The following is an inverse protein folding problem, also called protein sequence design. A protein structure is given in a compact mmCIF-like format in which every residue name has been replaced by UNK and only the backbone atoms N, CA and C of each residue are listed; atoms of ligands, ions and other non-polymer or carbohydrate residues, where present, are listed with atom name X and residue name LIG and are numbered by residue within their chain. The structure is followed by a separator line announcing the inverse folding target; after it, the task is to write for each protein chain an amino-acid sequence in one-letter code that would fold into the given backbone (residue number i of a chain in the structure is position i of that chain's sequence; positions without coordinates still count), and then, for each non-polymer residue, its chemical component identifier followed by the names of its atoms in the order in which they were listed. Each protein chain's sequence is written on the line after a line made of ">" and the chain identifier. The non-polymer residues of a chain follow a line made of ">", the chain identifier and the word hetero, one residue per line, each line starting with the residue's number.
data_IF_950160794049
#
_entry.id   IF_950160794049
#
_cell.length_a   1.000
_cell.length_b   1.000
_cell.length_c   1.000
_cell.angle_alpha   90.00
_cell.angle_beta   90.00
_cell.angle_gamma   90.00
#
_symmetry.space_group_name_H-M   'P 1'
#
loop_
_entity.id
_entity.type
_entity.pdbx_description
1 polymer ?
#
# COMPACT_ATOMS: atom_id res chain seq x y z
N UNK A 1 -16.09 -13.50 -13.02
CA UNK A 1 -14.96 -13.55 -11.72
C UNK A 1 -15.83 -14.07 -10.53
N UNK A 2 -16.17 -15.28 -10.40
CA UNK A 2 -16.91 -16.23 -9.72
C UNK A 2 -17.11 -15.77 -8.01
N UNK A 3 -15.35 -15.92 -7.87
CA UNK A 3 -15.22 -15.94 -6.36
C UNK A 3 -16.08 -14.55 -5.73
N UNK A 4 -15.13 -13.30 -6.53
CA UNK A 4 -16.15 -12.09 -6.24
C UNK A 4 -17.89 -11.88 -6.37
N UNK A 5 -18.06 -12.50 -7.21
CA UNK A 5 -19.75 -12.84 -7.17
C UNK A 5 -20.30 -13.79 -6.03
N UNK A 6 -19.55 -14.39 -5.43
CA UNK A 6 -20.14 -15.14 -4.10
C UNK A 6 -20.03 -14.34 -3.10
N UNK A 7 -18.50 -14.06 -3.05
CA UNK A 7 -18.67 -12.85 -2.00
C UNK A 7 -19.58 -11.90 -1.49
N UNK A 8 -19.97 -10.97 -2.83
CA UNK A 8 -20.83 -9.98 -3.17
C UNK A 8 -21.98 -10.35 -2.93
N UNK A 9 -22.68 -11.55 -3.18
CA UNK A 9 -23.95 -12.29 -3.38
C UNK A 9 -24.45 -12.65 -1.81
N UNK A 10 -23.06 -13.41 -0.84
CA UNK A 10 -22.84 -13.76 0.46
C UNK A 10 -23.13 -12.29 1.25
N UNK A 11 -22.93 -11.58 1.00
CA UNK A 11 -22.75 -10.12 2.02
C UNK A 11 -23.56 -8.90 1.48
N UNK A 12 -24.80 -9.13 0.61
CA UNK A 12 -25.86 -8.91 0.09
C UNK A 12 -25.03 -7.57 -0.56
N UNK A 13 -24.24 -7.58 -1.36
CA UNK A 13 -23.58 -5.88 -1.90
C UNK A 13 -24.14 -5.66 -3.19
N UNK A 14 -25.19 -4.20 -3.18
CA UNK A 14 -25.44 -4.06 -4.21
C UNK A 14 -24.91 -4.18 -5.50
N UNK A 15 -25.39 -4.66 -6.44
CA UNK A 15 -25.10 -4.58 -8.17
C UNK A 15 -24.98 -3.42 -8.74
N UNK A 16 -24.22 -2.68 -9.12
CA UNK A 16 -23.92 -1.56 -10.12
C UNK A 16 -24.39 -1.67 -11.45
N UNK A 17 -23.72 -2.77 -12.06
CA UNK A 17 -23.29 -3.29 -12.99
C UNK A 17 -22.93 -4.42 -13.52
N UNK A 18 -22.35 -4.69 -14.79
CA UNK A 18 -22.15 -6.27 -15.14
C UNK A 18 -20.38 -6.26 -14.19
N UNK A 19 -20.20 -7.63 -13.76
CA UNK A 19 -19.22 -7.28 -12.97
C UNK A 19 -18.66 -6.04 -12.25
N UNK A 20 -20.09 -5.79 -11.37
CA UNK A 20 -19.60 -4.22 -10.75
C UNK A 20 -20.80 -4.49 -9.55
N UNK A 21 -20.23 -3.81 -7.93
CA UNK A 21 -20.99 -3.94 -7.01
C UNK A 21 -20.49 -2.76 -6.21
N UNK A 22 -21.78 -2.22 -5.21
CA UNK A 22 -21.50 -0.94 -4.43
C UNK A 22 -20.20 -1.80 -3.34
N UNK A 23 -19.52 -1.16 -2.47
CA UNK A 23 -18.26 -0.97 -1.34
C UNK A 23 -19.34 -1.72 -0.16
N UNK A 24 -18.44 -2.75 0.46
CA UNK A 24 -18.68 -3.02 1.40
C UNK A 24 -18.37 -1.88 2.36
N UNK A 25 -19.83 -1.66 3.32
CA UNK A 25 -19.45 0.12 4.18
C UNK A 25 -18.38 0.00 5.11
N UNK A 26 -17.73 -1.43 5.51
CA UNK A 26 -16.86 -0.88 6.42
C UNK A 26 -15.67 -1.00 5.62
N UNK A 27 -15.55 -0.94 4.43
CA UNK A 27 -14.19 -0.65 3.91
C UNK A 27 -13.51 0.94 3.79
N UNK A 28 -15.01 1.57 4.11
CA UNK A 28 -14.38 3.04 4.01
C UNK A 28 -14.02 3.39 5.15
N UNK A 29 -14.40 2.87 6.83
CA UNK A 29 -13.30 2.81 7.43
C UNK A 29 -12.05 2.74 7.49
N UNK A 30 -11.75 0.74 7.29
CA UNK A 30 -10.69 0.63 6.83
C UNK A 30 -9.60 1.87 5.71
N UNK A 31 -10.18 1.64 5.00
CA UNK A 31 -9.24 3.07 3.97
C UNK A 31 -9.12 3.94 5.08
N UNK A 32 -10.05 4.96 5.30
CA UNK A 32 -10.04 5.90 6.77
C UNK A 32 -8.81 5.59 7.73
N UNK A 33 -8.63 4.92 8.46
CA UNK A 33 -7.90 4.13 8.68
C UNK A 33 -6.21 4.10 8.78
N UNK A 34 -6.05 3.67 7.64
CA UNK A 34 -4.96 3.80 6.47
C UNK A 34 -4.47 5.07 6.41
N UNK A 35 -5.24 5.57 5.81
CA UNK A 35 -4.87 6.87 5.28
C UNK A 35 -4.88 8.05 6.26
N UNK A 36 -5.29 7.70 7.63
CA UNK A 36 -4.83 8.78 8.71
C UNK A 36 -3.34 8.37 9.05
N UNK A 37 -3.19 7.17 9.44
CA UNK A 37 -2.07 7.01 9.89
C UNK A 37 -0.53 7.00 8.61
N UNK A 38 -0.66 6.63 7.85
CA UNK A 38 0.24 7.03 6.69
C UNK A 38 0.62 8.73 6.71
N UNK A 39 -0.86 9.40 6.99
CA UNK A 39 -0.37 11.14 6.75
C UNK A 39 0.30 11.47 7.84
N UNK A 40 0.48 10.63 9.36
CA UNK A 40 1.01 11.47 10.44
C UNK A 40 2.10 10.19 10.52
N UNK A 41 2.07 9.18 10.40
CA UNK A 41 3.57 8.44 10.72
C UNK A 41 4.32 8.61 9.07
N UNK A 42 4.18 8.99 8.28
CA UNK A 42 5.10 9.36 7.25
C UNK A 42 5.55 11.09 7.67
N UNK A 43 4.91 11.91 8.23
CA UNK A 43 5.35 12.88 8.56
C UNK A 43 5.97 12.86 10.00
N UNK A 44 6.11 11.67 11.41
CA UNK A 44 6.39 11.55 12.04
C UNK A 44 8.37 11.12 11.54
N UNK A 45 8.19 10.27 11.02
CA UNK A 45 9.15 9.62 10.00
C UNK A 45 10.07 10.69 9.39
N UNK A 46 9.59 11.61 8.80
CA UNK A 46 10.28 12.94 8.34
C UNK A 46 11.35 13.75 9.51
N UNK A 47 9.92 13.91 10.73
CA UNK A 47 11.28 14.19 11.56
C UNK A 47 12.34 13.09 11.78
N UNK A 48 12.53 11.79 11.98
CA UNK A 48 13.10 11.29 12.75
C UNK A 48 14.25 10.88 11.41
N UNK A 49 14.02 11.24 10.42
CA UNK A 49 14.96 11.55 9.52
C UNK A 49 15.44 12.76 9.33
N UNK A 50 15.53 13.42 9.94
CA UNK A 50 15.79 14.65 10.28
C UNK A 50 15.90 15.89 9.18
N UNK A 51 14.35 15.51 8.49
CA UNK A 51 14.26 16.54 6.81
C UNK A 51 13.63 17.25 7.37
N UNK A 52 12.76 17.09 8.68
CA UNK A 52 11.57 18.46 8.66
C UNK A 52 12.21 18.45 10.18
N UNK A 53 12.06 19.46 11.05
CA UNK A 53 12.06 19.98 12.75
C UNK A 53 10.32 19.07 13.04
N UNK A 54 10.93 19.43 14.80
CA UNK A 54 9.52 19.17 14.91
C UNK A 54 8.28 20.44 15.12
N UNK A 55 8.71 21.07 15.30
CA UNK A 55 7.90 22.59 14.98
C UNK A 55 7.60 22.33 14.08
N UNK A 56 7.77 22.11 12.64
CA UNK A 56 7.46 22.22 11.86
C UNK A 56 5.95 20.94 11.54
N UNK A 57 6.49 20.24 12.80
CA UNK A 57 5.58 18.74 12.40
C UNK A 57 4.49 19.10 13.03
N UNK A 58 4.86 20.12 14.36
CA UNK A 58 3.61 20.88 15.62
C UNK A 58 2.82 21.46 14.82
N UNK A 59 3.69 22.47 13.89
CA UNK A 59 2.37 23.16 12.61
C UNK A 59 1.14 23.00 11.87
N UNK A 60 1.62 21.66 11.51
CA UNK A 60 1.02 21.02 10.40
C UNK A 60 -0.39 20.11 11.48
N UNK A 61 0.16 19.99 12.72
CA UNK A 61 -0.95 19.11 13.41
C UNK A 61 -1.77 20.61 14.31
N UNK A 62 -1.11 21.29 14.16
CA UNK A 62 -2.13 22.54 14.86
C UNK A 62 -3.03 23.02 14.22
N UNK A 63 -3.74 22.57 13.00
CA UNK A 63 -4.45 22.16 12.70
C UNK A 63 -5.96 21.52 12.80
N UNK A 64 -5.65 20.54 13.40
CA UNK A 64 -6.30 19.01 14.24
C UNK A 64 -6.23 20.27 15.52
N UNK A 65 -5.09 19.75 16.02
CA UNK A 65 -5.08 20.34 17.79
C UNK A 65 -5.51 21.44 18.18
N UNK A 66 -5.55 22.66 17.35
CA UNK A 66 -6.04 23.86 17.71
C UNK A 66 -5.39 24.17 19.49
N UNK A 67 -6.27 24.97 20.01
CA UNK A 67 -5.71 24.96 21.87
C UNK A 67 -4.61 23.95 22.20
N UNK A 68 -5.13 22.80 22.45
CA UNK A 68 -4.71 21.66 22.69
C UNK A 68 -2.96 21.72 21.97
N UNK A 69 -2.51 22.47 20.86
CA UNK A 69 -1.06 22.49 20.30
C UNK A 69 -0.25 23.32 21.21
N UNK A 70 -0.85 24.26 21.93
CA UNK A 70 0.42 25.33 22.78
C UNK A 70 0.36 24.23 24.06
N UNK A 71 -0.57 23.24 24.65
CA UNK A 71 -0.46 22.55 25.55
C UNK A 71 0.53 21.66 25.41
N UNK A 72 0.46 20.54 23.82
CA UNK A 72 1.63 19.76 23.59
C UNK A 72 3.17 20.70 23.50
N UNK A 73 3.17 21.51 23.10
CA UNK A 73 4.36 22.58 22.61
C UNK A 73 5.17 22.28 23.69
N UNK A 74 4.89 22.64 25.37
CA UNK A 74 5.23 22.51 26.49
C UNK A 74 5.87 21.43 27.01
N UNK A 75 5.55 20.77 26.25
CA UNK A 75 6.44 19.41 26.28
C UNK A 75 7.62 19.19 26.43
N UNK A 76 8.70 19.05 27.47
CA UNK A 76 10.45 19.05 27.27
C UNK A 76 11.01 18.37 26.69
N UNK A 77 10.32 16.68 26.52
CA UNK A 77 10.62 15.92 26.00
C UNK A 77 10.20 15.50 24.85
N UNK A 78 11.00 15.95 23.80
CA UNK A 78 10.94 15.52 22.09
C UNK A 78 10.07 14.38 21.72
N UNK A 79 10.62 13.23 21.90
CA UNK A 79 9.89 12.11 21.51
C UNK A 79 8.20 12.31 22.10
N UNK A 80 8.50 12.57 23.88
CA UNK A 80 6.92 12.66 24.02
C UNK A 80 5.88 13.82 23.84
N UNK A 81 6.38 14.81 23.24
CA UNK A 81 5.79 16.19 22.33
C UNK A 81 5.13 15.73 20.83
N UNK A 82 6.27 14.71 20.28
CA UNK A 82 6.01 14.42 19.37
C UNK A 82 4.52 13.12 19.45
N UNK A 83 4.66 11.76 20.20
CA UNK A 83 3.66 11.09 20.36
C UNK A 83 2.88 11.70 20.88
N UNK A 84 2.56 12.43 21.98
CA UNK A 84 1.57 12.99 21.99
C UNK A 84 0.64 13.73 21.29
N UNK A 85 1.04 14.59 20.59
CA UNK A 85 0.59 15.62 19.40
C UNK A 85 0.28 14.72 18.42
N UNK A 86 0.78 13.41 18.03
CA UNK A 86 0.47 12.58 16.96
C UNK A 86 -1.15 11.51 17.49
N UNK A 87 -0.50 11.35 19.07
CA UNK A 87 -1.72 10.41 19.61
C UNK A 87 -2.67 11.56 19.87
N UNK A 88 -3.12 12.45 19.72
CA UNK A 88 -4.05 13.52 19.98
C UNK A 88 -4.71 13.68 18.29
N UNK A 89 -4.21 13.67 17.37
CA UNK A 89 -4.27 14.01 16.41
C UNK A 89 -4.84 12.72 15.62
N UNK A 90 -4.40 12.17 15.50
CA UNK A 90 -5.07 10.84 15.30
C UNK A 90 -6.05 10.78 15.99
N UNK A 91 -6.78 10.29 17.52
CA UNK A 91 -7.67 10.23 18.03
C UNK A 91 -8.73 11.10 17.72
N UNK A 92 -8.59 13.00 17.41
CA UNK A 92 -9.45 13.42 16.52
C UNK A 92 -9.91 13.02 15.46
N UNK A 93 -8.78 12.41 14.08
CA UNK A 93 -9.28 12.26 13.18
C UNK A 93 -10.13 10.82 13.00
N UNK A 94 -10.24 9.97 13.76
CA UNK A 94 -10.57 8.95 14.05
C UNK A 94 -12.41 9.61 14.63
N UNK A 95 -12.51 10.54 15.47
CA UNK A 95 -13.80 10.74 15.82
C UNK A 95 -14.36 11.32 14.73
N UNK A 96 -13.79 12.34 13.84
CA UNK A 96 -14.54 13.50 13.22
C UNK A 96 -14.83 11.79 11.99
N UNK A 97 -14.22 11.04 11.58
CA UNK A 97 -14.61 10.13 10.54
C UNK A 97 -15.42 9.11 10.96
N UNK A 98 -15.59 8.50 12.26
CA UNK A 98 -16.69 7.99 13.20
C UNK A 98 -18.23 8.76 12.98
N UNK A 99 -18.24 10.05 13.25
CA UNK A 99 -19.30 11.06 13.17
C UNK A 99 -19.74 11.02 11.68
N UNK A 100 -18.90 11.19 10.76
CA UNK A 100 -19.18 11.24 9.28
C UNK A 100 -20.10 9.70 8.90
N UNK A 101 -19.48 8.69 9.29
CA UNK A 101 -19.70 7.03 9.15
C UNK A 101 -20.70 6.97 9.44
N UNK A 102 -20.89 7.51 10.98
CA UNK A 102 -22.99 7.45 11.36
C UNK A 102 -23.73 8.41 10.23
N UNK A 103 -23.01 9.50 10.19
CA UNK A 103 -24.23 10.62 9.45
C UNK A 103 -24.90 10.37 7.71
N UNK A 104 -23.99 8.75 7.43
CA UNK A 104 -24.15 8.72 6.27
C UNK A 104 -24.51 7.19 6.16
N UNK A 105 -24.83 7.00 7.29
CA UNK A 105 -25.33 5.41 8.00
C UNK A 105 -25.82 4.43 6.61
N UNK A 106 -27.15 4.94 6.35
CA UNK A 106 -28.27 4.76 5.62
C UNK A 106 -27.95 4.93 4.06
N UNK A 107 -27.01 5.56 3.43
CA UNK A 107 -26.42 5.43 1.93
C UNK A 107 -25.11 4.56 1.77
N UNK A 108 -24.84 4.43 2.98
CA UNK A 108 -23.46 3.70 3.12
C UNK A 108 -24.24 1.89 2.84
N UNK A 109 -24.91 1.65 4.00
CA UNK A 109 -26.25 0.41 3.77
C UNK A 109 -26.29 0.13 2.19
N UNK A 110 -27.24 1.44 1.92
CA UNK A 110 -27.54 1.18 0.68
C UNK A 110 -26.86 0.72 -0.75
N UNK A 111 -25.52 0.83 0.06
CA UNK A 111 -24.64 0.91 -1.87
C UNK A 111 -24.51 2.49 -2.07
N UNK A 112 -25.16 3.38 -1.66
CA UNK A 112 -25.43 4.64 -2.86
C UNK A 112 -24.49 6.18 -2.41
N UNK A 113 -23.56 5.68 -1.27
CA UNK A 113 -22.58 7.06 -1.46
C UNK A 113 -22.11 7.30 -2.41
N UNK A 114 -22.12 8.64 -2.62
CA UNK A 114 -22.33 9.16 -3.20
C UNK A 114 -20.36 9.25 -3.55
N UNK A 115 -19.50 9.95 -2.39
CA UNK A 115 -18.29 10.13 -2.37
C UNK A 115 -17.33 9.02 -2.36
N UNK A 116 -16.40 9.78 -2.55
CA UNK A 116 -15.23 8.64 -2.84
C UNK A 116 -14.56 8.27 -1.84
N UNK A 117 -14.59 8.46 -0.80
CA UNK A 117 -13.89 8.40 0.63
C UNK A 117 -14.79 8.99 1.90
N UNK A 118 -14.33 8.07 3.15
CA UNK A 118 -15.72 9.27 4.22
C UNK A 118 -14.53 10.51 4.64
N UNK A 119 -13.02 10.59 4.36
CA UNK A 119 -12.11 11.84 4.58
C UNK A 119 -12.67 13.08 3.55
N UNK A 120 -13.24 12.67 2.60
CA UNK A 120 -13.84 13.29 1.50
C UNK A 120 -14.92 14.58 2.36
N UNK A 121 -15.62 13.85 3.00
CA UNK A 121 -16.91 14.48 3.74
C UNK A 121 -16.59 15.14 4.75
N UNK A 122 -15.42 14.50 5.42
CA UNK A 122 -14.91 14.81 7.19
C UNK A 122 -14.55 16.90 7.15
N UNK A 123 -14.59 17.37 8.44
CA UNK A 123 -14.21 19.01 8.24
C UNK A 123 -13.10 19.20 8.04
N UNK A 124 -13.00 20.61 7.14
CA UNK A 124 -11.61 20.70 6.72
C UNK A 124 -10.36 20.89 7.38
N UNK A 125 -11.06 20.96 8.09
CA UNK A 125 -9.41 20.75 10.04
C UNK A 125 -8.98 19.07 9.68
N UNK A 126 -9.66 18.28 9.51
CA UNK A 126 -9.19 16.72 9.19
C UNK A 126 -8.44 17.00 7.41
N UNK A 127 -9.54 16.94 6.84
CA UNK A 127 -8.90 17.00 5.27
C UNK A 127 -7.11 17.57 4.79
N UNK A 128 -7.22 19.15 5.12
CA UNK A 128 -6.46 19.97 5.59
C UNK A 128 -4.88 19.43 6.40
N UNK A 129 -4.99 19.17 7.03
CA UNK A 129 -4.21 18.44 8.23
C UNK A 129 -3.62 17.20 7.57
N UNK A 130 -4.51 16.27 7.04
CA UNK A 130 -3.89 15.06 6.61
C UNK A 130 -3.23 15.66 5.18
N UNK A 131 -3.94 16.26 4.50
CA UNK A 131 -3.26 16.68 3.18
C UNK A 131 -2.00 17.32 3.17
N UNK A 132 -1.82 18.35 4.14
CA UNK A 132 -0.64 18.77 4.38
C UNK A 132 0.33 18.08 4.82
N UNK A 133 0.10 17.03 5.87
CA UNK A 133 1.20 16.05 6.04
C UNK A 133 1.53 15.31 5.01
N UNK A 134 0.79 14.56 4.01
CA UNK A 134 1.22 13.55 2.85
C UNK A 134 2.23 14.34 2.02
N UNK A 135 1.40 15.62 1.67
CA UNK A 135 2.38 16.43 0.88
C UNK A 135 3.68 16.92 1.42
N UNK A 136 3.77 17.57 2.72
CA UNK A 136 5.19 17.57 3.13
C UNK A 136 6.20 16.25 3.43
N UNK A 137 5.55 15.30 4.00
CA UNK A 137 6.24 13.79 3.99
C UNK A 137 6.49 13.79 2.81
N UNK A 138 5.88 13.59 1.64
CA UNK A 138 5.98 13.46 -0.19
C UNK A 138 6.70 14.20 -0.51
N UNK A 139 7.00 15.39 -0.31
CA UNK A 139 8.04 16.42 -0.56
C UNK A 139 10.04 16.12 -0.19
N UNK A 140 9.65 15.29 1.26
CA UNK A 140 10.75 15.50 2.46
C UNK A 140 11.45 13.83 2.16
N UNK A 141 10.35 12.69 1.98
CA UNK A 141 10.64 11.75 2.37
C UNK A 141 11.35 10.41 0.50
N UNK A 142 10.55 10.76 -0.19
CA UNK A 142 10.20 10.44 -1.25
C UNK A 142 11.60 11.32 -2.10
N UNK A 143 11.82 12.21 -1.89
CA UNK A 143 12.79 12.60 -2.74
C UNK A 143 14.08 12.50 -2.26
N UNK A 144 14.33 11.96 -0.80
CA UNK A 144 15.53 11.82 0.05
C UNK A 144 16.55 10.68 -1.40
N UNK A 145 17.81 10.94 -1.52
CA UNK A 145 18.47 10.52 -2.06
C UNK A 145 18.37 8.28 -1.89
N UNK A 146 18.55 8.61 -0.51
CA UNK A 146 18.24 6.48 -0.23
C UNK A 146 16.95 6.31 -0.90
N UNK A 147 15.73 6.46 -0.48
CA UNK A 147 14.42 5.94 -1.12
C UNK A 147 14.78 5.84 -2.91
N UNK A 148 15.03 6.75 -3.31
CA UNK A 148 15.11 6.92 -4.65
C UNK A 148 16.22 5.86 -5.17
N UNK A 149 17.25 5.67 -4.59
CA UNK A 149 18.27 4.83 -5.05
C UNK A 149 17.24 3.40 -4.60
N UNK A 150 16.29 2.98 -3.67
CA UNK A 150 15.99 1.88 -3.20
C UNK A 150 14.63 1.32 -4.47
N UNK A 151 14.02 2.44 -4.93
CA UNK A 151 13.21 2.54 -5.89
C UNK A 151 13.62 2.18 -7.14
N UNK A 152 14.98 2.58 -7.71
CA UNK A 152 15.20 2.63 -9.02
C UNK A 152 15.54 1.01 -8.74
N UNK A 153 16.12 0.49 -8.08
CA UNK A 153 17.23 -0.58 -7.94
C UNK A 153 15.82 -1.64 -8.02
N UNK A 154 14.61 -1.48 -7.12
CA UNK A 154 13.66 -2.62 -7.42
C UNK A 154 13.15 -2.67 -8.55
N UNK A 155 13.02 -1.51 -9.63
CA UNK A 155 12.81 -1.73 -10.86
C UNK A 155 13.88 -2.63 -12.08
N UNK A 156 15.24 -2.64 -11.82
CA UNK A 156 15.68 -3.40 -11.97
C UNK A 156 15.86 -5.59 -11.21
N UNK A 157 15.30 -4.80 -10.27
CA UNK A 157 15.24 -6.54 -9.19
C UNK A 157 13.72 -7.38 -9.88
N UNK A 158 12.82 -6.68 -9.83
CA UNK A 158 11.62 -7.17 -10.67
C UNK A 158 11.64 -7.22 -12.03
N UNK A 159 12.55 -6.27 -13.04
CA UNK A 159 13.33 -6.90 -14.01
C UNK A 159 13.90 -7.72 -14.54
N UNK A 160 14.50 -8.58 -13.94
CA UNK A 160 15.44 -9.44 -13.97
C UNK A 160 15.20 -10.85 -13.74
N UNK A 161 14.15 -10.47 -12.25
CA UNK A 161 13.34 -12.27 -12.53
C UNK A 161 12.03 -12.22 -13.62
N UNK A 162 11.40 -11.13 -13.89
CA UNK A 162 10.32 -11.49 -14.43
C UNK A 162 10.73 -12.37 -16.33
N UNK A 163 12.14 -11.36 -16.95
CA UNK A 163 12.42 -11.35 -17.60
C UNK A 163 13.23 -12.73 -17.70
N UNK A 164 13.20 -13.73 -16.85
CA UNK A 164 13.45 -15.02 -16.72
C UNK A 164 12.48 -16.05 -16.91
N UNK A 165 11.25 -15.37 -15.76
CA UNK A 165 10.34 -16.12 -15.56
C UNK A 165 9.35 -16.33 -16.60
N UNK A 166 9.02 -15.27 -17.58
CA UNK A 166 7.63 -14.95 -18.05
C UNK A 166 8.59 -15.78 -19.60
N UNK A 167 9.10 -15.70 -20.04
CA UNK A 167 9.79 -16.73 -21.32
C UNK A 167 9.41 -17.81 -20.86
N UNK A 168 10.28 -18.77 -19.74
CA UNK A 168 9.98 -20.01 -19.16
C UNK A 168 8.57 -20.49 -19.37
N UNK A 169 8.31 -19.45 -18.65
CA UNK A 169 6.28 -19.69 -18.51
C UNK A 169 5.65 -20.00 -19.88
N UNK A 170 5.91 -19.40 -20.69
CA UNK A 170 5.28 -19.18 -22.34
C UNK A 170 5.88 -20.31 -23.02
N UNK A 171 7.10 -20.27 -22.87
CA UNK A 171 7.77 -21.67 -23.45
C UNK A 171 6.69 -23.24 -23.37
N UNK A 172 6.68 -23.36 -21.97
CA UNK A 172 6.13 -24.50 -21.28
C UNK A 172 4.92 -24.43 -21.82
N UNK A 173 3.99 -23.37 -21.70
CA UNK A 173 2.06 -23.41 -21.99
C UNK A 173 2.10 -23.11 -23.48
N UNK A 174 3.00 -22.63 -24.57
CA UNK A 174 2.79 -22.75 -25.88
C UNK A 174 3.34 -24.32 -27.23
N UNK A 175 4.14 -24.97 -26.05
CA UNK A 175 4.69 -25.88 -26.46
C UNK A 175 5.78 -25.92 -27.07
N UNK A 176 6.55 -24.95 -27.00
CA UNK A 176 7.97 -24.56 -27.52
C UNK A 176 8.68 -25.39 -26.59
N UNK A 177 10.06 -25.52 -27.45
CA UNK A 177 10.99 -26.54 -26.75
C UNK A 177 11.91 -26.06 -25.24
N UNK A 178 11.75 -26.84 -24.63
CA UNK A 178 12.29 -26.28 -22.94
C UNK A 178 13.78 -26.89 -23.01
N UNK A 179 14.29 -25.49 -23.45
CA UNK A 179 15.94 -25.64 -23.54
C UNK A 179 15.80 -25.53 -21.80
N UNK A 180 17.82 -26.25 -22.20
CA UNK A 180 18.32 -26.55 -20.12
C UNK A 180 17.84 -24.97 -19.33
N UNK A 181 18.21 -23.74 -19.61
CA UNK A 181 17.67 -22.65 -19.26
C UNK A 181 16.25 -22.52 -18.72
N UNK A 182 15.29 -22.83 -19.55
CA UNK A 182 13.96 -22.74 -19.47
C UNK A 182 13.30 -23.74 -17.99
N UNK A 183 14.33 -25.50 -17.98
CA UNK A 183 13.78 -26.08 -17.23
C UNK A 183 14.34 -25.75 -15.90
N UNK A 184 15.46 -25.50 -15.43
CA UNK A 184 15.84 -24.88 -14.28
C UNK A 184 15.16 -23.34 -13.75
N UNK A 185 14.53 -22.84 -14.89
CA UNK A 185 13.56 -21.96 -13.95
C UNK A 185 12.28 -22.27 -13.30
N UNK A 186 12.04 -23.13 -14.15
CA UNK A 186 10.57 -24.03 -14.15
C UNK A 186 10.59 -24.39 -12.89
N UNK A 187 12.07 -25.23 -12.53
CA UNK A 187 12.28 -25.67 -11.16
C UNK A 187 12.61 -25.16 -10.10
N UNK A 188 13.04 -23.59 -10.65
CA UNK A 188 13.16 -22.17 -9.76
C UNK A 188 11.79 -22.19 -8.98
N UNK A 189 11.14 -22.03 -9.68
CA UNK A 189 9.38 -22.09 -9.24
C UNK A 189 9.49 -22.96 -8.17
N UNK A 190 9.87 -23.88 -7.95
CA UNK A 190 9.03 -24.71 -7.11
C UNK A 190 7.95 -25.63 -6.97
N UNK A 191 7.67 -26.06 -5.68
CA UNK A 191 6.08 -27.11 -6.00
C UNK A 191 5.10 -26.18 -5.78
N UNK A 192 5.18 -24.88 -5.29
CA UNK A 192 3.75 -24.14 -4.49
C UNK A 192 3.31 -23.19 -5.97
N UNK A 193 4.36 -22.81 -6.66
CA UNK A 193 4.04 -22.54 -8.50
C UNK A 193 4.24 -22.87 -9.52
N UNK A 194 4.06 -24.00 -9.37
CA UNK A 194 4.26 -25.25 -10.70
C UNK A 194 3.52 -25.17 -11.53
N UNK A 195 3.70 -25.19 -13.16
CA UNK A 195 3.07 -24.72 -14.10
C UNK A 195 2.72 -25.45 -14.91
N UNK A 196 1.17 -26.47 -14.97
CA UNK A 196 0.61 -27.09 -14.98
C UNK A 196 0.21 -27.01 -16.94
N UNK A 197 0.29 -28.04 -17.36
CA UNK A 197 0.29 -27.90 -18.97
C UNK A 197 -0.82 -27.94 -19.57
N UNK A 198 -2.12 -28.19 -18.44
CA UNK A 198 -3.89 -27.75 -19.41
C UNK A 198 -4.04 -26.11 -18.98
N UNK A 199 -2.66 -25.44 -17.95
CA UNK A 199 -3.04 -23.91 -17.95
C UNK A 199 -3.15 -23.40 -19.15
N UNK A 200 -4.14 -21.80 -19.34
CA UNK A 200 -3.76 -21.00 -19.95
C UNK A 200 -3.15 -20.23 -19.75
N UNK A 201 -2.19 -19.23 -20.55
CA UNK A 201 -1.06 -18.38 -20.66
C UNK A 201 -1.60 -17.43 -19.98
N UNK A 202 -2.68 -16.82 -19.67
CA UNK A 202 -3.40 -15.64 -18.61
C UNK A 202 -2.89 -16.74 -16.89
N UNK A 203 -3.35 -17.90 -16.80
CA UNK A 203 -2.99 -18.70 -15.34
C UNK A 203 -1.01 -18.99 -15.21
N UNK A 204 -0.67 -18.74 -16.41
CA UNK A 204 1.33 -18.88 -16.20
C UNK A 204 1.60 -17.53 -15.75
N UNK A 205 0.86 -17.02 -16.63
CA UNK A 205 1.35 -15.40 -16.20
C UNK A 205 0.83 -14.60 -14.59
N UNK A 206 -0.35 -15.22 -14.22
CA UNK A 206 -0.43 -15.11 -12.81
C UNK A 206 0.13 -16.10 -12.20
N UNK A 207 0.43 -16.84 -12.16
CA UNK A 207 1.23 -17.48 -11.16
C UNK A 207 2.69 -16.95 -10.96
N UNK A 208 3.06 -16.52 -12.22
CA UNK A 208 4.54 -15.75 -12.73
C UNK A 208 4.60 -14.72 -11.52
N UNK A 209 3.24 -14.21 -11.22
CA UNK A 209 3.13 -12.45 -10.70
C UNK A 209 2.71 -13.01 -9.46
N UNK A 210 2.12 -13.92 -9.27
CA UNK A 210 1.99 -14.75 -7.64
C UNK A 210 3.73 -14.75 -6.81
N UNK A 211 4.60 -15.74 -8.27
CA UNK A 211 5.68 -15.77 -7.42
C UNK A 211 6.62 -14.79 -7.20
N UNK A 212 6.78 -13.71 -7.65
CA UNK A 212 7.45 -12.36 -7.74
C UNK A 212 6.69 -11.38 -6.34
N UNK A 213 5.40 -11.45 -6.56
CA UNK A 213 4.41 -11.05 -5.40
C UNK A 213 4.53 -11.73 -4.14
N UNK A 214 4.87 -12.68 -4.10
CA UNK A 214 5.11 -13.69 -2.99
C UNK A 214 6.26 -13.19 -2.17
N UNK A 215 7.35 -12.92 -3.02
CA UNK A 215 8.52 -12.43 -2.57
C UNK A 215 9.02 -11.17 -1.20
N UNK A 216 9.35 -10.93 -0.79
CA UNK A 216 9.64 -10.01 0.40
C UNK A 216 11.11 -9.30 -0.17
N UNK A 217 11.14 -7.79 -0.17
CA UNK A 217 12.35 -6.94 -0.76
C UNK A 217 13.77 -7.74 -0.44
N UNK A 218 14.24 -8.42 0.50
CA UNK A 218 15.62 -9.34 0.80
C UNK A 218 15.61 -10.29 -0.40
N UNK A 219 14.52 -11.19 -0.04
CA UNK A 219 14.26 -12.54 -0.99
C UNK A 219 14.39 -11.95 -2.42
N UNK A 220 13.75 -11.01 -2.90
CA UNK A 220 13.44 -10.51 -4.54
C UNK A 220 15.36 -9.95 -4.70
N UNK A 221 15.78 -9.08 -3.73
CA UNK A 221 17.26 -8.61 -4.34
C UNK A 221 17.94 -9.64 -4.07
N UNK A 222 18.60 -10.73 -3.27
CA UNK A 222 18.93 -11.91 -3.47
C UNK A 222 19.16 -12.46 -4.41
N UNK A 223 17.31 -12.62 -4.86
CA UNK A 223 16.97 -13.89 -5.98
C UNK A 223 17.68 -12.92 -7.08
N UNK A 224 17.35 -11.76 -7.17
CA UNK A 224 17.66 -10.62 -9.21
C UNK A 224 19.09 -10.79 -9.14
N UNK A 225 19.81 -10.63 -8.03
CA UNK A 225 21.44 -11.00 -8.05
C UNK A 225 22.15 -12.23 -8.19
N UNK A 226 21.39 -13.41 -7.95
CA UNK A 226 22.16 -14.72 -8.04
C UNK A 226 21.98 -14.83 -9.57
N UNK A 227 20.32 -14.57 -10.39
CA UNK A 227 20.30 -14.91 -11.45
C UNK A 227 20.81 -14.05 -12.61
N UNK A 228 21.27 -12.73 -11.92
CA UNK A 228 22.30 -11.85 -13.08
C UNK A 228 24.00 -12.10 -12.63
N UNK A 229 24.10 -13.68 -12.29
CA UNK A 229 25.60 -13.99 -12.21
C UNK A 229 26.47 -13.15 -11.35
N UNK A 230 26.43 -12.11 -11.14
CA UNK A 230 27.13 -10.90 -9.74
C UNK A 230 27.35 -11.79 -8.33
N UNK A 231 28.56 -12.17 -8.63
CA UNK A 231 29.25 -12.97 -7.00
C UNK A 231 28.96 -14.42 -7.46
N UNK A 232 28.74 -15.13 -8.43
CA UNK A 232 29.25 -16.17 -8.60
C UNK A 232 30.48 -16.41 -8.42
N UNK A 233 31.51 -16.77 -7.23
CA UNK A 233 32.64 -17.16 -6.89
C UNK A 233 32.17 -18.77 -7.46
N UNK A 234 33.63 -18.95 -7.90
CA UNK A 234 33.81 -20.26 -8.33
C UNK A 234 34.36 -20.79 -7.32
#
# INVERSE_FOLDING_TARGET
>A
MPLIRAVTERLGLKQLGDDKWARHPLSYLMESADDICYAILDLEDAVELELIDADKFGEILSILLQDDFYKYQKIPNLAQRIGAMRGKAIGLAIDEVKERFLAYHDELLAGEFAHKDLLGVCDNRVKDCLQNAKELARQKIYKHPSKLAIEVASFGCLGAILDLVVPAIHAKLTGQDLGVKHTLILELLGNEYQIKDNQSLYQGYLTALDFVGGLTDNSAGRLARELSGVGIDG
#
